data_IF_149541455001
#
_entry.id   IF_149541455001
#
_cell.length_a   1.000
_cell.length_b   1.000
_cell.length_c   1.000
_cell.angle_alpha   90.00
_cell.angle_beta   90.00
_cell.angle_gamma   90.00
#
_symmetry.space_group_name_H-M   'P 1'
#
loop_
_entity.id
_entity.type
_entity.pdbx_description
1 polymer ?
#
# COMPACT_ATOMS: atom_id res chain seq x y z
N UNK A 1 -16.15 -28.94 5.98
CA UNK A 1 -15.51 -27.92 6.78
C UNK A 1 -14.99 -26.92 5.80
N UNK A 2 -15.28 -25.59 5.33
CA UNK A 2 -14.94 -24.88 4.19
C UNK A 2 -13.62 -24.61 4.71
N UNK A 3 -12.78 -24.43 3.75
CA UNK A 3 -10.69 -23.80 3.67
C UNK A 3 -11.20 -22.86 2.92
N UNK A 4 -11.51 -21.17 3.48
CA UNK A 4 -11.44 -20.44 3.42
C UNK A 4 -9.69 -20.25 2.71
N UNK A 5 -9.17 -20.07 1.16
CA UNK A 5 -7.80 -19.87 1.13
C UNK A 5 -7.27 -18.48 1.56
N UNK A 6 -6.70 -18.15 2.24
CA UNK A 6 -5.64 -17.11 2.18
C UNK A 6 -5.36 -16.81 0.76
N UNK A 7 -5.60 -15.23 0.33
CA UNK A 7 -4.88 -15.03 -1.18
C UNK A 7 -3.63 -14.58 -0.78
N UNK A 8 -2.14 -15.09 -1.73
CA UNK A 8 -0.98 -14.78 -1.49
C UNK A 8 -0.73 -14.04 -2.96
N UNK A 9 -0.05 -12.64 -3.10
CA UNK A 9 0.74 -12.01 -3.76
C UNK A 9 1.95 -12.25 -4.02
N UNK A 10 2.11 -12.71 -5.62
CA UNK A 10 3.23 -12.72 -6.08
C UNK A 10 3.79 -11.50 -6.67
N UNK A 11 4.38 -10.63 -6.41
CA UNK A 11 5.50 -9.55 -7.12
C UNK A 11 6.48 -10.25 -7.84
N UNK A 12 6.36 -10.23 -9.65
CA UNK A 12 7.26 -9.93 -10.18
C UNK A 12 7.89 -8.69 -10.66
N UNK A 13 9.23 -8.62 -9.96
CA UNK A 13 10.15 -7.73 -10.79
C UNK A 13 10.56 -8.61 -11.89
N UNK A 14 9.73 -7.92 -13.33
CA UNK A 14 10.56 -8.07 -14.52
C UNK A 14 11.30 -6.63 -14.47
N UNK A 15 12.05 -6.35 -15.87
CA UNK A 15 13.17 -5.23 -16.40
C UNK A 15 11.80 -4.13 -16.95
N UNK A 16 10.29 -4.59 -16.93
CA UNK A 16 9.57 -3.69 -17.24
C UNK A 16 8.85 -2.97 -15.99
N UNK A 17 8.98 -3.04 -14.98
CA UNK A 17 8.07 -2.48 -13.78
C UNK A 17 7.23 -4.15 -12.96
N UNK A 18 7.12 -3.18 -12.04
CA UNK A 18 6.46 -4.45 -10.92
C UNK A 18 5.22 -4.68 -11.30
N UNK A 19 4.74 -5.90 -11.77
CA UNK A 19 3.61 -6.71 -12.14
C UNK A 19 3.18 -7.32 -11.07
N UNK A 20 1.59 -7.40 -10.29
CA UNK A 20 1.57 -7.85 -9.56
C UNK A 20 0.56 -8.99 -10.11
N UNK A 21 0.84 -10.05 -10.01
CA UNK A 21 -0.33 -11.17 -10.78
C UNK A 21 -1.17 -11.72 -9.14
N UNK A 22 -2.43 -11.31 -8.91
CA UNK A 22 -3.00 -12.53 -7.84
C UNK A 22 -3.59 -13.40 -8.90
N UNK A 23 -3.59 -14.52 -8.38
CA UNK A 23 -4.38 -15.72 -8.34
C UNK A 23 -3.48 -17.12 -8.28
N UNK A 24 -4.26 -17.77 -7.11
CA UNK A 24 -3.99 -19.65 -7.27
C UNK A 24 -3.12 -20.15 -6.62
N UNK A 25 -3.03 -21.49 -5.94
CA UNK A 25 -2.27 -21.86 -4.44
C UNK A 25 -0.86 -22.06 -4.62
N UNK A 26 -0.57 -22.17 -3.39
CA UNK A 26 0.42 -22.95 -3.53
C UNK A 26 1.19 -24.34 -3.93
N UNK A 27 1.85 -24.30 -5.08
CA UNK A 27 2.91 -25.03 -5.03
C UNK A 27 3.07 -24.79 -6.90
N UNK A 28 4.38 -25.24 -7.02
CA UNK A 28 5.33 -24.05 -8.12
C UNK A 28 5.43 -22.98 -7.67
N UNK A 29 6.41 -21.38 -8.27
CA UNK A 29 7.74 -22.24 -8.49
C UNK A 29 8.94 -21.45 -8.32
N UNK A 30 10.08 -22.12 -8.44
CA UNK A 30 11.07 -21.72 -8.50
C UNK A 30 11.68 -20.25 -9.85
N UNK A 31 12.81 -19.37 -9.43
CA UNK A 31 13.59 -19.21 -9.98
C UNK A 31 12.98 -17.41 -10.72
N UNK A 32 13.50 -16.29 -10.57
CA UNK A 32 14.41 -15.83 -10.34
C UNK A 32 14.55 -13.98 -10.12
N UNK A 33 15.06 -14.17 -9.12
CA UNK A 33 15.32 -12.75 -8.44
C UNK A 33 14.96 -12.77 -6.80
N UNK A 34 15.95 -13.37 -5.77
CA UNK A 34 15.70 -13.70 -4.55
C UNK A 34 16.16 -12.06 -4.04
N UNK A 35 15.33 -11.34 -3.75
CA UNK A 35 15.13 -10.25 -2.61
C UNK A 35 15.38 -10.58 -1.11
N UNK A 36 16.10 -10.65 -0.10
CA UNK A 36 16.24 -11.19 0.79
C UNK A 36 14.97 -11.14 1.59
N UNK A 37 14.51 -11.78 2.38
CA UNK A 37 13.16 -11.73 3.49
C UNK A 37 13.49 -11.07 4.78
N UNK A 38 12.83 -9.55 5.00
CA UNK A 38 13.34 -8.59 5.81
C UNK A 38 12.94 -9.37 7.14
N UNK A 39 13.22 -9.27 8.56
CA UNK A 39 12.55 -9.24 9.51
C UNK A 39 11.63 -8.13 9.65
N UNK A 40 9.92 -8.39 10.09
CA UNK A 40 9.02 -7.41 10.49
C UNK A 40 9.78 -6.36 11.27
N UNK A 41 10.62 -6.63 12.63
CA UNK A 41 11.48 -6.16 13.39
C UNK A 41 12.61 -5.16 12.76
N UNK A 42 13.14 -5.27 11.14
CA UNK A 42 14.03 -4.52 10.46
C UNK A 42 13.54 -2.93 10.52
N UNK A 43 14.45 -2.16 11.19
CA UNK A 43 14.17 -0.75 11.50
C UNK A 43 13.90 -0.17 10.13
N UNK A 44 13.95 -0.33 9.05
CA UNK A 44 13.03 0.35 7.88
C UNK A 44 12.06 -0.21 7.51
N UNK A 45 11.18 -1.03 7.78
CA UNK A 45 10.46 -1.90 7.84
C UNK A 45 9.23 -0.94 9.53
N UNK A 46 9.85 -0.84 10.24
CA UNK A 46 9.57 -0.48 11.54
C UNK A 46 8.95 0.91 11.44
N UNK A 47 9.87 1.88 10.51
CA UNK A 47 9.97 3.15 10.44
C UNK A 47 8.96 3.86 9.19
N UNK A 48 8.75 3.07 8.01
CA UNK A 48 7.74 3.05 7.36
C UNK A 48 6.35 2.84 8.16
N UNK A 49 5.82 1.43 8.69
CA UNK A 49 4.87 1.27 9.81
C UNK A 49 4.62 2.34 10.49
N UNK A 50 5.46 2.91 11.58
CA UNK A 50 5.55 4.04 11.88
C UNK A 50 4.74 5.35 11.17
N UNK A 51 5.04 5.82 9.97
CA UNK A 51 4.76 6.47 8.87
C UNK A 51 3.18 6.51 8.95
N UNK A 52 2.94 4.83 8.83
CA UNK A 52 1.55 4.07 8.11
C UNK A 52 0.45 4.72 9.58
N UNK A 53 0.93 4.56 10.24
CA UNK A 53 0.02 5.02 11.77
C UNK A 53 -0.12 5.80 11.90
N UNK A 54 1.21 7.20 12.01
CA UNK A 54 1.09 8.22 12.09
C UNK A 54 0.19 9.28 10.91
N UNK A 55 0.39 8.91 9.49
CA UNK A 55 -0.60 9.75 8.88
C UNK A 55 -2.06 8.94 8.59
N UNK A 56 -2.54 8.21 9.54
CA UNK A 56 -3.39 8.08 10.02
C UNK A 56 -4.56 9.27 10.48
N UNK A 57 -3.62 9.32 11.62
CA UNK A 57 -4.17 10.33 13.02
C UNK A 57 -3.98 11.62 12.39
N UNK A 58 -2.63 11.86 11.72
CA UNK A 58 -1.99 13.36 11.27
C UNK A 58 -1.03 12.71 10.02
N UNK A 59 -2.41 13.29 8.97
CA UNK A 59 -1.01 13.28 7.50
C UNK A 59 -0.12 14.16 7.38
N UNK A 60 -0.22 15.39 7.64
CA UNK A 60 0.16 16.27 7.20
C UNK A 60 2.13 16.28 8.66
N UNK A 61 1.83 15.56 9.54
CA UNK A 61 2.51 15.38 10.85
C UNK A 61 3.54 14.03 10.24
N UNK A 62 2.45 13.17 9.28
CA UNK A 62 3.65 11.67 8.81
C UNK A 62 4.18 12.14 7.69
N UNK A 63 3.62 12.75 7.27
CA UNK A 63 4.74 14.06 5.77
C UNK A 63 5.91 14.01 5.92
N UNK A 64 5.55 15.54 6.64
CA UNK A 64 6.82 16.28 7.25
C UNK A 64 8.04 15.56 8.51
N UNK A 65 7.53 14.32 9.13
CA UNK A 65 8.56 13.78 10.02
C UNK A 65 8.96 12.76 9.17
N UNK A 66 8.54 11.99 8.37
CA UNK A 66 8.85 10.90 8.31
C UNK A 66 9.63 10.51 6.34
N UNK A 67 9.41 11.58 5.70
CA UNK A 67 9.74 11.78 4.21
C UNK A 67 10.69 12.96 4.38
N UNK A 68 11.66 13.05 2.90
CA UNK A 68 12.73 13.39 2.57
C UNK A 68 12.05 14.79 2.14
N UNK A 69 12.43 16.23 2.13
CA UNK A 69 12.30 17.18 1.05
C UNK A 69 11.57 16.61 -0.28
N UNK A 70 12.39 16.00 -0.71
CA UNK A 70 12.38 15.59 -2.53
C UNK A 70 11.57 14.34 -2.43
N UNK A 71 11.10 14.04 -1.53
CA UNK A 71 9.87 12.99 -1.65
C UNK A 71 9.18 12.60 -2.92
N UNK A 72 9.54 11.63 -3.52
CA UNK A 72 8.52 10.81 -4.61
C UNK A 72 7.76 9.67 -4.28
N UNK A 73 6.71 10.23 -4.78
CA UNK A 73 5.67 9.31 -4.55
C UNK A 73 4.95 8.92 -6.02
N UNK A 74 4.50 8.10 -6.03
CA UNK A 74 3.70 7.28 -7.28
C UNK A 74 2.68 6.17 -6.79
N UNK A 75 1.26 6.31 -7.09
CA UNK A 75 0.21 5.53 -7.07
C UNK A 75 0.00 4.30 -7.55
N UNK A 76 -0.80 3.57 -7.48
CA UNK A 76 -0.89 2.29 -8.17
C UNK A 76 -1.15 2.67 -9.82
N UNK A 77 -1.61 4.05 -9.98
CA UNK A 77 -1.30 4.14 -11.96
C UNK A 77 -0.40 4.42 -12.48
N UNK A 78 0.69 4.74 -11.59
CA UNK A 78 1.96 5.32 -11.69
C UNK A 78 2.17 6.75 -11.75
N UNK A 79 0.76 7.71 -11.72
CA UNK A 79 0.64 8.97 -11.24
C UNK A 79 1.27 9.24 -10.13
N UNK A 80 2.57 10.56 -10.19
CA UNK A 80 3.50 11.16 -9.56
C UNK A 80 2.45 11.95 -8.31
N UNK A 81 2.68 12.31 -7.52
CA UNK A 81 2.08 13.29 -6.71
C UNK A 81 2.97 14.07 -5.52
N UNK A 82 3.21 15.42 -5.29
CA UNK A 82 4.00 16.08 -4.32
C UNK A 82 3.46 16.18 -3.05
N UNK A 83 4.27 16.38 -2.27
CA UNK A 83 3.96 16.28 -1.18
C UNK A 83 2.36 16.60 -0.48
N UNK A 84 1.56 18.25 -0.92
CA UNK A 84 0.54 18.87 -0.45
C UNK A 84 -0.62 17.59 -1.26
N UNK A 85 0.04 17.32 -2.65
CA UNK A 85 -1.04 16.09 -3.01
C UNK A 85 -1.08 15.03 -2.12
N UNK A 86 -0.09 14.23 -1.93
CA UNK A 86 -0.37 12.85 -1.27
C UNK A 86 -0.70 13.31 0.07
N UNK A 87 -0.49 14.57 1.10
CA UNK A 87 -1.28 14.84 2.16
C UNK A 87 -2.76 14.28 1.65
N UNK A 88 -3.33 15.30 0.52
CA UNK A 88 -4.94 15.75 0.16
C UNK A 88 -5.24 13.97 -0.12
N UNK A 89 -4.32 12.85 -0.58
CA UNK A 89 -4.05 11.60 -0.78
C UNK A 89 -4.95 10.63 0.27
N UNK A 90 -3.92 10.95 1.16
CA UNK A 90 -4.56 10.47 2.61
C UNK A 90 -5.46 10.90 3.27
N UNK A 91 -5.71 12.02 3.16
CA UNK A 91 -6.99 12.60 3.79
C UNK A 91 -8.44 11.88 3.26
N UNK A 92 -8.23 12.20 1.88
CA UNK A 92 -9.76 11.49 1.38
C UNK A 92 -9.82 10.09 1.28
N UNK A 93 -8.62 9.17 1.79
CA UNK A 93 -8.52 8.03 2.51
C UNK A 93 -8.59 7.74 4.20
N UNK A 94 -8.04 8.54 4.70
CA UNK A 94 -9.13 8.66 5.82
C UNK A 94 -10.68 8.77 6.29
N UNK A 95 -10.65 9.66 5.66
CA UNK A 95 -12.21 10.26 5.45
C UNK A 95 -13.11 8.83 5.25
N UNK A 96 -12.40 7.99 4.05
CA UNK A 96 -13.70 7.03 3.60
C UNK A 96 -13.65 5.66 4.19
N UNK A 97 -12.21 5.50 5.10
CA UNK A 97 -12.45 4.59 5.75
C UNK A 97 -11.66 4.45 6.85
N UNK A 98 -12.67 3.73 8.25
CA UNK A 98 -11.56 3.29 8.93
C UNK A 98 -10.93 2.16 8.90
N UNK A 99 -10.10 2.12 10.11
CA UNK A 99 -8.83 0.86 10.18
C UNK A 99 -9.63 0.06 11.36
N UNK A 100 -9.79 -0.98 11.01
CA UNK A 100 -10.04 -2.02 12.19
C UNK A 100 -8.95 -3.02 12.80
N UNK A 101 -8.25 -3.44 11.52
CA UNK A 101 -6.50 -3.82 11.66
C UNK A 101 -5.55 -3.59 10.63
N UNK A 102 -4.54 -2.92 10.99
CA UNK A 102 -3.38 -3.38 9.72
C UNK A 102 -2.44 -4.04 10.79
N UNK A 103 -1.38 -5.00 9.54
CA UNK A 103 -0.43 -5.30 10.12
C UNK A 103 0.39 -5.87 8.96
N UNK A 104 1.92 -5.18 9.00
CA UNK A 104 2.55 -6.10 8.01
C UNK A 104 3.11 -7.26 8.48
N UNK A 105 2.90 -8.34 6.66
CA UNK A 105 2.90 -9.34 6.99
C UNK A 105 3.93 -10.13 6.16
N UNK A 106 4.57 -9.54 5.08
CA UNK A 106 5.61 -9.67 4.50
C UNK A 106 6.79 -8.57 3.91
N UNK A 107 8.16 -8.38 4.05
CA UNK A 107 9.08 -7.21 4.11
C UNK A 107 10.15 -7.88 3.16
N UNK A 108 10.88 -7.72 1.88
CA UNK A 108 11.82 -8.15 1.43
C UNK A 108 12.90 -6.88 0.88
N UNK A 109 14.22 -6.75 1.01
CA UNK A 109 15.07 -6.41 0.64
C UNK A 109 14.85 -6.37 -1.08
N UNK A 110 14.78 -5.52 -2.23
CA UNK A 110 15.05 -5.50 -3.59
C UNK A 110 16.50 -5.35 -4.23
N UNK A 111 16.87 -6.14 -4.90
CA UNK A 111 18.33 -5.79 -5.59
C UNK A 111 18.95 -3.97 -5.81
N UNK A 112 17.95 -3.69 -5.88
CA UNK A 112 18.17 -1.62 -5.96
C UNK A 112 18.43 -1.20 -4.75
N UNK A 113 18.30 -2.04 -3.49
CA UNK A 113 18.21 -1.40 -2.06
C UNK A 113 16.47 -0.98 -1.57
N UNK A 114 15.83 -0.72 -2.26
CA UNK A 114 14.78 -0.73 -1.63
C UNK A 114 14.23 -1.62 -1.20
N UNK A 115 12.68 -1.27 -0.57
CA UNK A 115 12.17 -2.52 0.26
C UNK A 115 10.71 -2.83 -0.30
N UNK A 116 10.16 -3.72 -0.17
CA UNK A 116 8.83 -4.13 -0.61
C UNK A 116 8.44 -4.43 0.54
N UNK A 117 7.07 -4.24 0.81
CA UNK A 117 6.28 -4.34 2.48
C UNK A 117 5.00 -4.19 1.78
N UNK A 118 4.37 -5.79 2.31
CA UNK A 118 2.93 -6.71 1.82
C UNK A 118 2.49 -6.29 3.25
N UNK A 119 1.57 -5.11 3.60
CA UNK A 119 0.17 -5.06 4.56
C UNK A 119 -1.39 -5.78 4.13
N UNK A 120 -1.35 -6.67 5.30
CA UNK A 120 -3.18 -6.75 5.10
C UNK A 120 -3.98 -6.23 5.92
N UNK A 121 -4.77 -5.46 5.93
CA UNK A 121 -5.94 -4.48 5.61
C UNK A 121 -7.15 -4.81 6.35
N UNK A 122 -7.71 -4.78 7.44
CA UNK A 122 -9.38 -5.16 7.73
C UNK A 122 -10.00 -3.49 7.43
N UNK A 123 -10.72 -2.66 6.98
CA UNK A 123 -11.38 -1.67 6.92
C UNK A 123 -12.44 -1.34 6.62
N UNK A 124 -13.26 -0.52 7.32
CA UNK A 124 -14.60 -0.49 7.15
C UNK A 124 -14.87 1.20 6.27
N UNK A 125 -15.63 0.89 5.23
CA UNK A 125 -15.92 1.71 4.40
C UNK A 125 -17.33 3.02 5.26
N UNK A 126 -16.57 3.78 6.41
CA UNK A 126 -17.72 4.58 6.69
C UNK A 126 -18.14 5.96 6.56
N UNK A 127 -17.23 6.27 5.05
CA UNK A 127 -17.03 7.62 4.77
C UNK A 127 -17.11 7.72 2.99
N UNK A 128 -17.89 8.75 2.73
CA UNK A 128 -17.48 9.19 1.38
C UNK A 128 -16.13 9.25 0.81
N UNK A 129 -15.74 8.45 0.01
CA UNK A 129 -14.60 7.74 -0.41
C UNK A 129 -14.41 8.29 -2.31
N UNK A 130 -13.67 9.75 -2.42
CA UNK A 130 -13.87 10.02 -4.56
C UNK A 130 -15.01 9.89 -4.93
N UNK A 131 -16.20 10.24 -4.48
CA UNK A 131 -17.23 10.10 -4.97
C UNK A 131 -18.17 9.05 -5.16
N UNK A 132 -17.48 8.11 -4.48
CA UNK A 132 -18.31 6.45 -3.67
C UNK A 132 -19.01 6.99 -2.51
N UNK A 133 -20.16 7.05 -2.15
CA UNK A 133 -21.00 7.14 -0.68
C UNK A 133 -20.91 5.96 -0.10
N UNK A 134 -20.47 6.27 1.50
CA UNK A 134 -20.30 5.15 2.24
C UNK A 134 -21.44 3.76 2.17
N UNK A 135 -20.35 3.14 1.79
CA UNK A 135 -21.44 1.43 1.86
C UNK A 135 -21.57 0.78 3.23
N UNK A 136 -20.84 1.44 4.35
CA UNK A 136 -20.80 0.39 5.65
C UNK A 136 -20.33 -0.83 5.36
N UNK A 137 -19.73 -1.57 4.43
CA UNK A 137 -19.06 -2.61 4.49
C UNK A 137 -18.08 -2.92 5.01
N UNK A 138 -17.07 -4.04 5.57
CA UNK A 138 -15.77 -4.62 6.44
C UNK A 138 -15.22 -4.80 4.87
N UNK A 139 -13.94 -4.39 4.71
CA UNK A 139 -13.55 -5.44 3.53
C UNK A 139 -11.83 -5.92 4.01
N UNK A 140 -11.35 -6.89 3.46
CA UNK A 140 -10.03 -7.05 3.30
C UNK A 140 -9.33 -6.57 2.47
N UNK A 141 -8.18 -5.56 2.75
CA UNK A 141 -7.10 -5.36 1.50
C UNK A 141 -5.81 -5.66 1.57
N UNK A 142 -5.23 -5.95 0.90
CA UNK A 142 -3.90 -6.05 0.77
C UNK A 142 -3.17 -4.80 -0.11
N UNK A 143 -2.32 -4.20 0.79
CA UNK A 143 -1.72 -3.18 0.24
C UNK A 143 0.20 -3.74 0.01
N UNK A 144 0.70 -3.30 -1.05
CA UNK A 144 2.18 -3.53 -1.57
C UNK A 144 2.33 -2.14 -1.68
N UNK A 145 3.55 -1.76 -0.96
CA UNK A 145 4.27 -0.40 -0.97
C UNK A 145 6.19 -1.18 -0.98
N UNK A 146 6.24 -0.43 -2.11
CA UNK A 146 8.00 -0.67 -2.73
C UNK A 146 8.28 1.15 -1.99
N UNK A 147 9.73 1.19 -0.80
CA UNK A 147 9.66 2.29 -0.19
C UNK A 147 11.37 1.96 -0.61
N UNK A 148 11.51 3.27 -0.35
CA UNK A 148 13.07 3.38 -0.72
C UNK A 148 13.60 4.74 0.56
N UNK A 149 14.95 4.36 1.48
CA UNK A 149 15.47 5.05 2.27
C UNK A 149 16.81 5.84 1.87
N UNK A 150 17.11 7.41 2.07
CA UNK A 150 17.71 8.49 1.64
C UNK A 150 19.19 7.92 2.79
N UNK A 151 20.44 8.56 2.77
CA UNK A 151 21.20 8.17 3.76
C UNK A 151 20.99 9.18 4.91
N UNK A 152 19.92 9.40 5.50
CA UNK A 152 19.67 10.12 6.87
C UNK A 152 18.28 8.79 7.33
N UNK A 153 17.95 7.70 6.65
CA UNK A 153 16.89 6.93 6.85
C UNK A 153 15.38 7.36 6.43
N UNK A 154 15.47 8.62 5.69
CA UNK A 154 14.09 8.96 5.74
C UNK A 154 13.71 8.94 4.21
N UNK A 155 11.86 8.31 4.27
CA UNK A 155 11.25 7.84 2.65
C UNK A 155 11.71 9.07 1.99
N UNK A 156 12.73 8.06 0.94
CA UNK A 156 13.03 9.01 -0.36
C UNK A 156 11.84 8.89 -1.37
N UNK A 157 11.44 7.52 -1.56
CA UNK A 157 10.64 7.46 -2.29
C UNK A 157 9.83 6.17 -2.11
N UNK A 158 8.22 6.29 -2.56
CA UNK A 158 7.56 4.84 -2.32
C UNK A 158 5.95 4.96 -3.69
N UNK A 159 5.98 3.66 -3.99
CA UNK A 159 4.93 3.53 -4.18
C UNK A 159 3.88 2.45 -3.27
N UNK A 160 2.58 2.81 -3.78
CA UNK A 160 1.65 2.02 -3.59
C UNK A 160 0.57 1.14 -4.39
N UNK A 161 0.67 -0.05 -3.80
CA UNK A 161 -0.34 -0.72 -4.79
C UNK A 161 -0.97 -1.81 -4.23
N UNK A 162 -2.46 -1.25 -4.88
CA UNK A 162 -3.82 -1.67 -4.07
C UNK A 162 -5.10 -1.93 -5.00
N UNK A 163 -5.61 -3.59 -4.77
CA UNK A 163 -6.69 -3.85 -5.31
C UNK A 163 -7.48 -3.27 -5.99
N UNK A 164 -7.77 -2.16 -6.41
CA UNK A 164 -8.78 -0.97 -6.80
C UNK A 164 -9.98 -1.50 -7.22
N UNK A 165 -10.01 -2.99 -8.52
CA UNK A 165 -11.09 -3.23 -9.00
C UNK A 165 -12.18 -4.03 -7.86
N UNK A 166 -11.30 -5.05 -6.29
CA UNK A 166 -11.35 -5.41 -5.09
C UNK A 166 -12.56 -4.27 -4.82
N UNK A 167 -11.21 -3.01 -4.24
CA UNK A 167 -12.36 -2.09 -3.81
C UNK A 167 -13.30 -1.67 -4.29
N UNK A 168 -13.49 -1.42 -5.55
CA UNK A 168 -14.72 -0.93 -6.14
C UNK A 168 -16.12 -1.55 -5.74
N UNK A 169 -15.80 -3.06 -5.93
CA UNK A 169 -16.63 -4.06 -5.85
C UNK A 169 -17.55 -4.17 -4.41
N UNK A 170 -16.20 -3.99 -3.52
CA UNK A 170 -16.27 -3.96 -1.57
C UNK A 170 -17.72 -2.67 -1.63
N UNK A 171 -17.40 -1.28 -2.09
CA UNK A 171 -17.84 -0.53 -1.49
C UNK A 171 -18.62 -0.33 -2.84
N UNK A 172 -19.78 -0.57 -3.33
CA UNK A 172 -20.24 -0.54 -4.81
C UNK A 172 -20.09 0.41 -5.27
N UNK A 173 -18.36 0.90 -5.67
CA UNK A 173 -18.32 1.73 -6.79
C UNK A 173 -18.76 1.16 -8.22
N UNK A 174 -19.39 1.67 -8.99
CA UNK A 174 -19.45 1.55 -10.62
C UNK A 174 -17.92 2.21 -11.70
N UNK A 175 -17.43 2.53 -10.67
CA UNK A 175 -15.71 2.77 -11.79
C UNK A 175 -14.70 2.89 -10.82
N UNK A 176 -13.45 1.56 -10.64
CA UNK A 176 -12.87 1.81 -10.37
C UNK A 176 -12.04 2.85 -10.79
N UNK A 177 -11.45 3.26 -11.65
CA UNK A 177 -10.61 4.17 -12.04
C UNK A 177 -10.91 5.66 -11.47
N UNK A 178 -12.24 6.01 -11.39
CA UNK A 178 -12.41 7.00 -10.28
C UNK A 178 -11.90 6.64 -9.25
N UNK A 179 -11.88 5.83 -8.23
CA UNK A 179 -10.93 5.61 -7.14
C UNK A 179 -9.49 5.77 -6.76
N UNK A 180 -8.81 5.60 -8.33
CA UNK A 180 -7.68 6.49 -8.36
C UNK A 180 -6.83 7.54 -8.37
N UNK A 181 -8.06 8.32 -8.81
CA UNK A 181 -8.09 9.75 -9.13
C UNK A 181 -7.86 10.46 -7.66
N UNK A 182 -7.07 11.80 -7.58
CA UNK A 182 -7.45 12.97 -6.43
C UNK A 182 -8.45 14.07 -7.23
N UNK A 183 -9.15 13.94 -5.95
CA UNK A 183 -10.90 15.05 -6.20
C UNK A 183 -10.74 16.04 -5.14
#
# INVERSE_FOLDING_TARGET
MSFFGRRTFMVLAGSLGIGVVASTPRKAFSSSGKGQCLSLEDQRVKRFTAYREMAFQDPVKAVETYTSPNLNYASTSGQQFNKPQLIERIKQWNEGFRRNAIKPVVATELEDGSILIVYDQNILNSGDFRGTSASNNTLDLTSIFKVSFDDKGTISSYSSHQDYGHLAKNIGSANSVKLLELR
#
